data_IF_331325540205
#
_entry.id   IF_331325540205
#
_cell.length_a   1.000
_cell.length_b   1.000
_cell.length_c   1.000
_cell.angle_alpha   90.00
_cell.angle_beta   90.00
_cell.angle_gamma   90.00
#
_symmetry.space_group_name_H-M   'P 1'
#
loop_
_entity.id
_entity.type
_entity.pdbx_description
1 polymer ?
#
# COMPACT_ATOMS: atom_id res chain seq x y z
N UNK A 1 2.25 10.32 -26.42
CA UNK A 1 3.51 9.53 -25.63
C UNK A 1 2.96 8.35 -24.77
N UNK A 2 3.64 6.91 -25.37
CA UNK A 2 3.15 5.81 -24.32
C UNK A 2 4.37 6.07 -23.13
N UNK A 3 3.36 6.34 -21.58
CA UNK A 3 4.11 6.08 -20.65
C UNK A 3 5.47 5.15 -20.05
N UNK A 4 5.21 4.25 -20.99
CA UNK A 4 6.48 2.69 -21.02
C UNK A 4 7.56 3.60 -21.68
N UNK A 5 7.51 4.50 -22.62
CA UNK A 5 8.97 4.63 -23.50
C UNK A 5 9.24 6.15 -22.88
N UNK A 6 8.72 6.90 -22.50
CA UNK A 6 8.89 7.70 -21.32
C UNK A 6 9.98 7.55 -19.97
N UNK A 7 9.64 6.45 -19.03
CA UNK A 7 10.24 5.53 -18.11
C UNK A 7 11.25 4.93 -18.65
N UNK A 8 10.65 4.30 -19.73
CA UNK A 8 12.88 3.77 -20.31
C UNK A 8 13.70 4.32 -20.80
N UNK A 9 13.13 5.54 -21.35
CA UNK A 9 13.93 6.65 -21.56
C UNK A 9 14.74 7.50 -20.58
N UNK A 10 13.57 7.51 -19.44
CA UNK A 10 14.61 8.09 -18.35
C UNK A 10 15.14 7.68 -17.31
N UNK A 11 14.79 6.15 -17.19
CA UNK A 11 15.57 5.55 -16.09
C UNK A 11 16.64 4.21 -17.09
N UNK A 12 16.77 4.57 -18.02
CA UNK A 12 17.70 4.02 -19.08
C UNK A 12 18.04 2.34 -19.31
N UNK A 13 16.49 1.87 -19.10
CA UNK A 13 15.60 0.56 -18.59
C UNK A 13 15.06 0.38 -19.97
N UNK A 14 15.28 -1.07 -20.17
CA UNK A 14 14.38 -1.70 -21.23
C UNK A 14 13.28 -2.65 -19.86
N UNK A 15 11.96 -2.00 -20.02
CA UNK A 15 11.15 -2.65 -19.34
C UNK A 15 9.76 -3.40 -19.49
N UNK A 16 9.59 -4.20 -18.80
CA UNK A 16 8.50 -5.07 -19.16
C UNK A 16 7.52 -4.52 -18.13
N UNK A 17 6.07 -5.08 -18.85
CA UNK A 17 4.78 -4.48 -18.08
C UNK A 17 4.04 -5.80 -17.74
N UNK A 18 4.08 -5.80 -16.06
CA UNK A 18 3.87 -6.77 -15.12
C UNK A 18 2.18 -6.77 -14.64
N UNK A 19 1.48 -7.78 -14.55
CA UNK A 19 0.11 -7.82 -14.21
C UNK A 19 0.31 -7.87 -12.59
N UNK A 20 0.11 -6.33 -11.91
CA UNK A 20 -0.06 -6.38 -9.89
C UNK A 20 -1.62 -6.30 -10.17
N UNK A 21 -1.91 -7.04 -9.26
CA UNK A 21 -3.78 -6.93 -9.04
C UNK A 21 -3.98 -5.76 -8.17
N UNK A 22 -3.45 -4.66 -8.43
CA UNK A 22 -3.37 -3.01 -8.00
C UNK A 22 -3.98 -2.73 -9.33
N UNK A 23 -5.15 -2.12 -9.43
CA UNK A 23 -5.38 -0.53 -10.78
C UNK A 23 -4.35 -0.15 -11.35
N UNK A 24 -2.92 0.30 -10.76
CA UNK A 24 -2.03 0.73 -11.06
C UNK A 24 -0.81 0.09 -12.01
N UNK A 25 -0.44 0.62 -13.32
CA UNK A 25 0.52 0.14 -13.97
C UNK A 25 1.77 0.08 -13.23
N UNK A 26 2.56 -1.26 -13.39
CA UNK A 26 3.68 -2.12 -13.34
C UNK A 26 4.64 -2.47 -13.85
N UNK A 27 6.03 -1.84 -13.87
CA UNK A 27 7.04 -2.06 -14.95
C UNK A 27 7.99 -3.03 -14.26
N UNK A 28 8.96 -3.61 -14.92
CA UNK A 28 10.25 -4.09 -13.84
C UNK A 28 11.28 -3.96 -14.97
N UNK A 29 12.50 -3.83 -14.67
CA UNK A 29 13.00 -4.52 -15.80
C UNK A 29 14.80 -3.60 -15.03
N UNK A 30 15.87 -4.41 -15.97
CA UNK A 30 17.04 -3.35 -15.28
C UNK A 30 17.30 -2.47 -15.31
N UNK A 31 17.50 -1.56 -14.69
CA UNK A 31 17.87 -0.14 -14.87
C UNK A 31 19.43 0.43 -14.93
N UNK A 32 20.25 0.90 -16.41
CA UNK A 32 21.38 1.54 -16.21
C UNK A 32 21.64 3.15 -15.21
N UNK A 33 20.94 3.56 -15.23
CA UNK A 33 20.91 4.91 -14.09
C UNK A 33 21.25 4.27 -12.75
N UNK A 34 20.52 3.26 -12.46
CA UNK A 34 20.21 2.32 -11.06
C UNK A 34 21.67 1.38 -10.64
N UNK A 35 22.17 1.12 -11.87
CA UNK A 35 22.65 -0.42 -12.03
C UNK A 35 22.09 -1.34 -11.15
N UNK A 36 20.62 -1.54 -11.47
CA UNK A 36 19.83 -2.63 -10.93
C UNK A 36 18.83 -3.03 -11.23
N UNK A 37 17.84 -3.84 -11.27
CA UNK A 37 16.45 -4.48 -11.43
C UNK A 37 15.34 -3.23 -11.06
N UNK A 38 15.22 -2.62 -11.18
CA UNK A 38 13.68 -1.46 -11.05
C UNK A 38 12.46 -2.28 -11.11
N UNK A 39 11.91 -1.95 -9.99
CA UNK A 39 10.19 -1.70 -9.86
C UNK A 39 9.58 -0.31 -10.04
N UNK A 40 8.81 -0.49 -10.93
CA UNK A 40 8.11 1.04 -10.75
C UNK A 40 7.05 1.22 -11.35
N UNK A 41 6.23 2.00 -9.75
CA UNK A 41 4.36 1.57 -9.86
C UNK A 41 4.16 3.22 -10.37
N UNK A 42 3.38 3.04 -11.23
CA UNK A 42 2.38 4.12 -11.69
C UNK A 42 1.30 4.78 -11.22
N UNK A 43 0.58 5.71 -10.79
CA UNK A 43 -0.61 6.30 -9.94
C UNK A 43 -1.36 7.21 -10.66
N UNK A 44 -2.35 6.73 -10.35
CA UNK A 44 -3.67 8.27 -10.80
C UNK A 44 -3.85 9.10 -10.09
N UNK A 45 -3.86 8.84 -8.33
CA UNK A 45 -3.98 9.25 -7.49
C UNK A 45 -2.41 9.61 -6.80
N UNK A 46 -2.37 11.33 -6.53
CA UNK A 46 -1.37 11.75 -5.82
C UNK A 46 -1.34 11.20 -4.67
N UNK A 47 -2.55 10.75 -3.58
CA UNK A 47 -2.55 10.53 -2.09
C UNK A 47 -1.86 8.79 -2.20
N UNK A 48 -2.42 7.94 -3.10
CA UNK A 48 -1.74 6.69 -3.09
C UNK A 48 -0.16 6.79 -3.17
N UNK A 49 0.22 7.24 -4.28
CA UNK A 49 1.56 7.90 -4.25
C UNK A 49 2.44 7.96 -3.10
N UNK A 50 1.96 9.20 -2.44
CA UNK A 50 2.49 9.66 -1.22
C UNK A 50 2.81 8.60 0.01
N UNK A 51 1.17 7.71 -0.33
CA UNK A 51 1.31 6.83 0.96
C UNK A 51 2.07 5.74 0.78
N UNK A 52 1.93 5.08 -0.48
CA UNK A 52 2.89 4.25 -0.61
C UNK A 52 4.35 4.45 -0.36
N UNK A 53 5.03 5.78 -1.23
CA UNK A 53 6.24 6.34 -0.77
C UNK A 53 6.96 6.45 0.48
N UNK A 54 5.95 6.94 1.45
CA UNK A 54 6.21 7.54 2.81
C UNK A 54 5.93 5.89 3.67
N UNK A 55 5.24 5.42 3.40
CA UNK A 55 5.27 3.55 3.69
C UNK A 55 6.91 2.78 3.50
N UNK A 56 6.97 3.15 2.40
CA UNK A 56 8.24 2.03 1.99
C UNK A 56 9.60 2.98 2.90
N UNK A 57 9.52 3.99 2.64
CA UNK A 57 10.91 4.74 3.29
C UNK A 57 10.84 4.84 4.85
N UNK A 58 9.75 4.18 5.20
CA UNK A 58 9.88 3.89 6.79
C UNK A 58 10.37 2.23 7.19
N UNK A 59 9.98 1.44 6.14
CA UNK A 59 10.29 0.05 6.51
C UNK A 59 11.26 -0.43 5.87
N UNK A 60 11.66 0.29 4.81
CA UNK A 60 13.05 0.02 3.87
C UNK A 60 13.58 0.94 3.15
N UNK A 61 14.76 0.66 2.95
CA UNK A 61 15.77 1.56 1.84
C UNK A 61 15.41 1.47 0.00
N UNK A 62 14.18 0.64 -0.51
CA UNK A 62 14.14 0.48 -1.29
C UNK A 62 13.66 1.30 -2.50
N UNK A 63 12.91 2.69 -1.99
CA UNK A 63 12.95 3.60 -2.70
C UNK A 63 13.28 4.57 -3.47
N UNK A 64 13.84 4.25 -4.95
CA UNK A 64 14.85 4.69 -5.61
C UNK A 64 14.72 6.29 -6.34
N UNK A 65 13.74 6.50 -6.80
CA UNK A 65 12.98 7.87 -7.18
C UNK A 65 11.66 8.05 -7.16
N UNK A 66 11.14 8.94 -6.80
CA UNK A 66 9.90 9.96 -6.98
C UNK A 66 9.12 10.75 -7.52
N UNK A 67 8.70 10.53 -8.60
CA UNK A 67 8.68 11.77 -9.59
C UNK A 67 7.49 12.32 -10.48
N UNK A 68 6.82 13.02 -10.97
CA UNK A 68 5.39 13.39 -11.51
C UNK A 68 6.00 13.10 -13.24
N UNK A 69 4.92 13.10 -13.33
CA UNK A 69 4.98 13.03 -15.62
C UNK A 69 3.51 13.96 -15.51
N UNK A 70 3.56 15.16 -16.00
CA UNK A 70 3.19 16.20 -16.74
C UNK A 70 2.53 15.97 -18.16
N UNK A 71 1.51 14.66 -18.20
CA UNK A 71 0.85 14.30 -19.33
C UNK A 71 -1.04 14.52 -18.26
N UNK A 72 -1.83 14.83 -19.45
CA UNK A 72 -3.03 14.39 -19.03
C UNK A 72 -4.14 13.18 -18.84
N UNK A 73 -4.07 12.36 -17.71
CA UNK A 73 -4.30 12.77 -16.27
C UNK A 73 -2.77 12.98 -16.00
N UNK A 74 -2.33 13.59 -14.94
CA UNK A 74 -1.20 13.52 -14.56
C UNK A 74 -0.87 12.15 -13.78
N UNK A 75 0.36 11.50 -14.21
CA UNK A 75 0.96 10.64 -13.89
C UNK A 75 2.05 10.79 -12.53
N UNK A 76 1.79 9.91 -11.61
CA UNK A 76 2.34 9.78 -10.08
C UNK A 76 3.59 8.03 -10.37
N UNK A 77 5.07 8.56 -10.76
CA UNK A 77 5.78 7.44 -10.47
C UNK A 77 6.67 7.07 -9.21
N UNK A 78 6.37 6.08 -8.96
CA UNK A 78 7.71 5.67 -7.92
C UNK A 78 8.18 4.46 -8.38
N UNK A 79 9.82 4.69 -8.25
CA UNK A 79 10.93 4.07 -8.55
C UNK A 79 11.16 2.87 -7.39
N UNK A 80 11.33 1.98 -7.51
CA UNK A 80 11.81 0.99 -6.18
C UNK A 80 12.82 -0.40 -6.61
N UNK A 81 13.63 -0.79 -6.08
CA UNK A 81 14.53 -1.99 -6.05
C UNK A 81 13.58 -2.75 -6.48
N UNK A 82 13.43 -3.57 -7.32
CA UNK A 82 12.93 -5.01 -7.27
C UNK A 82 13.18 -6.01 -6.56
N UNK A 83 12.29 -6.94 -6.04
CA UNK A 83 12.58 -7.81 -5.43
C UNK A 83 11.94 -9.19 -5.44
N UNK A 84 11.64 -9.02 -6.77
CA UNK A 84 11.02 -10.35 -7.43
C UNK A 84 10.35 -11.25 -6.48
N UNK A 85 9.47 -10.50 -5.87
CA UNK A 85 8.09 -11.24 -5.10
C UNK A 85 7.58 -12.53 -5.48
N UNK A 86 7.28 -13.56 -4.54
CA UNK A 86 6.59 -14.80 -5.44
C UNK A 86 5.07 -14.49 -4.52
N UNK A 87 3.92 -14.87 -5.27
CA UNK A 87 2.69 -15.18 -4.46
C UNK A 87 2.85 -16.42 -3.70
N UNK A 88 2.24 -16.44 -2.41
CA UNK A 88 1.31 -17.30 -1.66
C UNK A 88 0.82 -18.71 -2.60
N UNK A 89 1.35 -19.15 -3.36
CA UNK A 89 0.56 -20.60 -4.03
C UNK A 89 -0.09 -21.48 -3.21
N UNK A 90 0.11 -21.21 -1.82
CA UNK A 90 -0.46 -22.21 -1.29
C UNK A 90 -1.35 -21.95 -0.11
N UNK A 91 -2.76 -23.25 0.48
CA UNK A 91 -3.38 -22.83 1.06
C UNK A 91 -3.08 -22.29 2.50
N UNK A 92 -3.35 -21.11 2.75
CA UNK A 92 -3.34 -20.21 4.16
C UNK A 92 -3.46 -21.67 5.38
N UNK A 93 -2.15 -22.31 6.08
CA UNK A 93 -2.62 -22.72 7.05
C UNK A 93 -2.60 -21.80 8.52
N UNK A 94 -3.01 -22.53 9.09
CA UNK A 94 -2.55 -21.67 10.55
C UNK A 94 -1.34 -21.33 10.92
N UNK A 95 -0.19 -21.83 10.49
CA UNK A 95 0.98 -21.91 10.46
C UNK A 95 0.99 -20.54 10.19
N UNK A 96 1.14 -20.27 8.92
CA UNK A 96 0.99 -19.38 8.43
C UNK A 96 0.08 -18.07 8.26
N UNK A 97 -0.89 -18.22 8.67
CA UNK A 97 -2.15 -16.96 9.32
C UNK A 97 -1.18 -16.46 10.03
N UNK A 98 0.07 -17.69 11.02
CA UNK A 98 0.57 -16.89 12.42
C UNK A 98 1.02 -15.70 12.06
N UNK A 99 2.09 -16.41 11.00
CA UNK A 99 3.20 -15.71 10.65
C UNK A 99 3.02 -13.86 9.99
N UNK A 100 1.63 -14.40 9.46
CA UNK A 100 1.08 -13.14 8.64
C UNK A 100 0.53 -12.14 9.47
N UNK A 101 0.07 -12.67 10.79
CA UNK A 101 -0.34 -12.01 11.63
C UNK A 101 1.37 -11.35 12.31
N UNK A 102 2.41 -12.00 12.88
CA UNK A 102 3.68 -11.47 13.31
C UNK A 102 3.99 -9.89 12.27
N UNK A 103 4.11 -10.23 11.05
CA UNK A 103 4.54 -9.30 10.29
C UNK A 103 3.44 -7.94 10.06
N UNK A 104 2.21 -8.56 10.05
CA UNK A 104 1.21 -7.05 10.59
C UNK A 104 1.59 -6.35 11.92
N UNK A 105 1.53 -7.00 13.15
CA UNK A 105 1.96 -6.52 14.00
C UNK A 105 3.33 -5.56 13.86
N UNK A 106 4.70 -6.79 13.00
CA UNK A 106 5.58 -5.34 13.14
C UNK A 106 4.97 -4.05 12.47
N UNK A 107 4.39 -4.68 11.49
CA UNK A 107 4.14 -3.16 10.37
C UNK A 107 3.24 -2.35 11.51
N UNK A 108 2.49 -2.34 12.47
CA UNK A 108 1.18 -2.01 13.15
C UNK A 108 2.33 -0.89 13.91
N UNK A 109 3.72 -1.47 14.38
CA UNK A 109 4.83 -1.05 15.56
C UNK A 109 5.97 0.03 14.73
N UNK A 110 6.19 -0.51 13.83
CA UNK A 110 6.93 0.57 12.93
C UNK A 110 6.70 1.64 12.29
N UNK A 111 5.74 1.57 11.69
CA UNK A 111 4.98 3.27 10.86
C UNK A 111 4.52 3.65 11.76
N UNK A 112 4.89 4.78 11.69
CA UNK A 112 4.55 6.34 11.83
C UNK A 112 3.52 7.05 11.18
N UNK A 113 2.49 7.60 11.75
CA UNK A 113 2.07 8.50 11.17
C UNK A 113 2.65 9.71 10.13
N UNK A 114 2.24 10.09 9.16
CA UNK A 114 2.81 10.98 8.49
C UNK A 114 1.90 11.80 7.26
N UNK A 115 2.40 12.92 7.34
CA UNK A 115 1.75 14.14 6.74
C UNK A 115 1.07 13.73 5.48
N UNK A 116 -0.53 13.94 5.32
CA UNK A 116 -1.23 12.91 4.21
C UNK A 116 -1.90 11.76 4.20
N UNK A 117 -1.31 11.40 5.51
CA UNK A 117 -1.90 9.77 5.41
C UNK A 117 -3.33 10.18 5.83
N UNK A 118 -4.50 9.19 5.31
CA UNK A 118 -6.06 9.00 5.21
C UNK A 118 -6.15 9.46 6.29
N UNK A 119 -6.86 9.89 6.95
CA UNK A 119 -7.66 9.98 8.44
C UNK A 119 -9.14 9.10 8.10
N UNK A 120 -9.09 8.09 7.37
CA UNK A 120 -10.36 7.83 6.88
C UNK A 120 -11.72 7.19 8.09
N UNK A 121 -12.18 8.06 9.12
CA UNK A 121 -13.64 8.44 9.17
C UNK A 121 -14.62 8.01 8.84
N UNK A 122 -14.14 7.84 7.13
CA UNK A 122 -15.12 7.75 5.64
C UNK A 122 -16.21 6.62 6.01
N UNK A 123 -15.29 5.64 6.04
CA UNK A 123 -16.12 3.80 5.97
C UNK A 123 -16.73 4.00 7.45
N UNK A 124 -16.69 4.82 8.41
CA UNK A 124 -17.30 4.45 9.17
C UNK A 124 -18.36 5.97 9.27
N UNK A 125 -18.54 7.00 8.65
CA UNK A 125 -19.11 7.74 8.04
C UNK A 125 -20.89 7.08 7.13
N UNK A 126 -20.22 6.23 6.32
CA UNK A 126 -21.22 5.83 5.43
C UNK A 126 -21.30 4.61 6.30
N UNK A 127 -20.51 3.43 7.16
CA UNK A 127 -21.20 2.96 7.67
C UNK A 127 -22.42 2.84 8.66
N UNK A 128 -22.65 4.16 9.65
CA UNK A 128 -22.56 4.74 10.58
C UNK A 128 -24.22 5.97 9.64
N UNK A 129 -24.50 6.08 8.11
CA UNK A 129 -25.41 6.47 7.56
C UNK A 129 -25.84 5.17 7.33
N UNK A 130 -25.80 3.80 7.06
CA UNK A 130 -26.71 2.82 6.82
C UNK A 130 -26.99 2.48 7.92
N UNK A 131 -25.90 2.36 8.71
CA UNK A 131 -26.56 1.86 10.36
C UNK A 131 -27.86 2.92 10.63
N UNK A 132 -28.05 4.06 10.45
CA UNK A 132 -29.04 4.99 11.09
C UNK A 132 -30.22 4.52 10.04
N UNK A 133 -29.74 4.18 8.74
CA UNK A 133 -30.74 3.75 7.85
C UNK A 133 -31.61 2.41 8.29
N UNK A 134 -30.88 1.62 8.63
CA UNK A 134 -31.27 0.14 8.80
C UNK A 134 -32.20 0.23 10.85
N UNK A 135 -32.55 1.38 11.52
CA UNK A 135 -33.27 1.55 12.69
C UNK A 135 -33.29 0.14 13.34
N UNK A 136 -32.51 -0.55 14.58
CA UNK A 136 -33.35 -0.60 16.34
C UNK A 136 -31.89 -0.76 17.13
N UNK A 137 -32.27 -0.21 18.34
CA UNK A 137 -31.32 -0.08 19.48
C UNK A 137 -29.90 -0.68 19.12
N UNK A 138 -28.89 0.21 19.69
CA UNK A 138 -27.73 0.51 20.18
C UNK A 138 -27.00 1.93 20.04
N UNK A 139 -27.44 2.49 20.69
CA UNK A 139 -26.77 4.18 20.37
C UNK A 139 -25.67 4.16 21.58
N UNK A 140 -26.28 3.32 22.73
CA UNK A 140 -24.70 3.73 23.78
C UNK A 140 -23.09 2.52 23.52
N UNK A 141 -23.16 1.81 22.17
CA UNK A 141 -21.91 0.94 21.86
C UNK A 141 -21.29 2.21 20.69
N UNK A 142 -22.42 2.83 19.86
CA UNK A 142 -21.85 3.09 18.89
C UNK A 142 -20.86 4.32 19.43
N UNK A 143 -21.45 5.66 20.54
CA UNK A 143 -20.32 6.26 20.95
C UNK A 143 -18.81 6.19 21.79
N UNK A 144 -19.34 4.82 22.01
CA UNK A 144 -17.70 4.23 22.35
C UNK A 144 -16.93 3.77 21.26
N UNK A 145 -17.29 3.11 20.20
CA UNK A 145 -16.33 2.75 19.36
C UNK A 145 -16.00 3.94 18.42
N UNK A 146 -16.83 5.13 18.28
CA UNK A 146 -16.23 6.28 17.82
C UNK A 146 -15.72 6.86 18.76
N UNK A 147 -15.42 7.23 20.05
CA UNK A 147 -14.66 8.02 20.81
C UNK A 147 -12.94 7.24 20.61
N UNK A 148 -13.14 5.57 20.90
CA UNK A 148 -11.74 4.81 20.71
C UNK A 148 -11.61 5.05 18.89
N UNK A 149 -12.10 5.18 17.88
CA UNK A 149 -11.76 5.68 16.98
C UNK A 149 -11.03 7.10 16.77
N UNK A 150 -11.86 8.17 17.39
CA UNK A 150 -11.00 9.48 17.16
C UNK A 150 -10.15 9.79 18.11
N UNK A 151 -9.77 8.97 19.05
CA UNK A 151 -8.26 8.43 19.71
C UNK A 151 -7.27 7.50 19.48
N UNK A 152 -7.37 6.71 18.29
CA UNK A 152 -6.40 5.70 17.80
C UNK A 152 -5.62 6.28 16.41
N UNK A 153 -4.21 6.72 16.89
CA UNK A 153 -3.47 6.62 16.39
C UNK A 153 -2.70 5.28 15.35
N UNK A 154 -3.23 4.52 15.58
CA UNK A 154 -2.41 3.26 14.84
C UNK A 154 -2.77 3.68 13.17
N UNK A 155 -1.20 3.26 12.74
CA UNK A 155 -1.48 3.11 11.25
C UNK A 155 -1.83 2.12 11.07
N UNK A 156 -2.87 1.62 9.87
CA UNK A 156 -3.76 0.37 9.25
C UNK A 156 -3.16 0.46 8.39
N UNK A 157 -2.53 -0.87 7.65
CA UNK A 157 -2.14 -1.36 6.23
C UNK A 157 -3.39 -0.67 5.49
N UNK A 158 -4.88 -0.82 5.87
CA UNK A 158 -6.04 -0.76 5.20
C UNK A 158 -6.41 -1.64 4.19
N UNK A 159 -5.92 -2.36 3.74
CA UNK A 159 -6.30 -3.56 2.52
C UNK A 159 -5.18 -4.93 2.89
N UNK A 160 -5.53 -5.27 4.43
CA UNK A 160 -5.35 -6.74 4.31
C UNK A 160 -6.16 -7.98 3.62
N UNK A 161 -4.70 -8.39 3.07
CA UNK A 161 -5.91 -9.78 2.61
C UNK A 161 -4.76 -10.84 1.82
N UNK A 162 -4.82 -11.68 1.80
CA UNK A 162 -3.73 -12.99 0.78
C UNK A 162 -3.01 -12.28 -0.11
N UNK A 163 -3.37 -11.42 -0.69
CA UNK A 163 -2.68 -11.05 -2.02
C UNK A 163 -1.81 -10.24 -1.61
N UNK A 164 -1.64 -9.71 -0.67
CA UNK A 164 -0.57 -8.22 -0.11
C UNK A 164 0.65 -9.08 0.79
N UNK A 165 0.13 -10.67 0.99
CA UNK A 165 1.48 -10.79 1.38
C UNK A 165 2.42 -11.88 0.17
N UNK A 166 3.61 -11.65 0.28
CA UNK A 166 4.60 -12.20 -1.08
C UNK A 166 5.69 -12.95 -0.09
N UNK A 167 6.02 -13.56 -0.96
CA UNK A 167 7.81 -14.05 -0.32
C UNK A 167 8.76 -13.32 -1.09
N UNK A 168 9.84 -12.69 0.03
CA UNK A 168 10.73 -12.29 -0.65
C UNK A 168 12.01 -13.13 -0.30
N UNK A 169 13.32 -13.87 -0.55
CA UNK A 169 14.38 -14.70 -0.77
C UNK A 169 13.86 -15.07 0.58
N UNK A 170 12.90 -15.95 0.63
CA UNK A 170 11.97 -16.91 1.77
C UNK A 170 11.39 -16.31 2.81
N UNK A 171 11.02 -14.80 3.08
CA UNK A 171 10.70 -14.20 4.22
C UNK A 171 9.24 -13.93 3.47
N UNK A 172 8.22 -14.19 4.64
CA UNK A 172 7.17 -13.68 4.19
C UNK A 172 7.32 -11.88 4.26
N UNK A 173 6.85 -11.34 3.76
CA UNK A 173 6.39 -9.51 3.29
C UNK A 173 5.40 -9.27 3.37
N UNK A 174 4.95 -8.33 3.83
CA UNK A 174 3.15 -6.98 3.97
C UNK A 174 3.66 -6.40 2.18
N UNK A 175 3.30 -5.98 1.42
CA UNK A 175 3.44 -4.74 0.97
C UNK A 175 1.91 -4.55 0.36
N UNK A 176 1.77 -3.21 -1.02
CA UNK A 176 0.79 -2.59 -1.13
C UNK A 176 0.24 -1.72 -0.17
N UNK A 177 0.93 -0.18 -0.08
CA UNK A 177 0.75 0.02 0.69
C UNK A 177 -0.12 1.37 0.38
N UNK A 178 -0.87 1.77 -0.49
CA UNK A 178 -1.69 2.41 -0.62
C UNK A 178 -2.96 2.87 -0.29
N UNK A 179 -3.33 2.04 0.15
CA UNK A 179 -4.69 2.45 1.01
C UNK A 179 -4.40 2.31 2.62
N UNK A 180 -2.97 2.81 3.16
CA UNK A 180 -2.29 3.04 4.81
C UNK A 180 -3.34 4.15 5.48
N UNK A 181 -3.86 4.17 5.99
CA UNK A 181 -4.47 5.66 6.78
C UNK A 181 -4.21 4.61 8.82
N UNK A 182 -5.21 6.02 9.07
CA UNK A 182 -4.77 6.04 10.50
C UNK A 182 -6.21 5.07 10.61
N UNK A 183 -6.72 4.35 11.88
CA UNK A 183 -7.69 3.52 12.52
C UNK A 183 -7.66 2.65 13.95
N UNK A 184 -8.56 2.04 14.53
CA UNK A 184 -8.11 1.14 14.99
C UNK A 184 -7.21 -0.25 14.99
N UNK A 185 -6.36 -0.61 15.78
CA UNK A 185 -5.84 -1.76 15.72
C UNK A 185 -6.81 -2.85 15.87
N UNK A 186 -6.65 -3.97 15.18
CA UNK A 186 -7.61 -5.50 15.21
C UNK A 186 -6.76 -6.60 16.41
#
# INVERSE_FOLDING_TARGET
>A
MEIKRLLEQRLQAKLRVISHQSFNRTFVGFSQQYQQSVFVKVFLQERNWLTEKAVNEQLNSRVLAAFKVDVEPILYVLVMTDMAPADIAVPVSKALAFLMGEKLAIFHAQVRPFAGIRQDSEPFIKIHQRIKQLRSSSMRNQIMIETELLNSSTVLHGDVGVRNYQFVTNQLVLIDYEKVQLGVSY
#
